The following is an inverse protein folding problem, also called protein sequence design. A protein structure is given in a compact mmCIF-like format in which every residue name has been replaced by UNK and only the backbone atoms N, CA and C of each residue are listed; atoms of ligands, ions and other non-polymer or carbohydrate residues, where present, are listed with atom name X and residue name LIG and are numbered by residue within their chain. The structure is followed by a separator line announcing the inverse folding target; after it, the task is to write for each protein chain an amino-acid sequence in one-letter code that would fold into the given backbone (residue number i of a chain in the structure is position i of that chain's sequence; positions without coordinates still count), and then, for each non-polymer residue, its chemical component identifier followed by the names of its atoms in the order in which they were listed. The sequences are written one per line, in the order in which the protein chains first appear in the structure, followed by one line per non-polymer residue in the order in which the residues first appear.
data_IF_454568832888
#
_entry.id   IF_454568832888
#
_cell.length_a   1.000
_cell.length_b   1.000
_cell.length_c   1.000
_cell.angle_alpha   90.00
_cell.angle_beta   90.00
_cell.angle_gamma   90.00
#
_symmetry.space_group_name_H-M   'P 1'
#
loop_
_entity.id
_entity.type
_entity.pdbx_description
1 polymer ?
#
# COMPACT_ATOMS: atom_id res chain seq x y z
N UNK A 1 13.08 22.45 -3.31
CA UNK A 1 14.46 21.78 -2.97
C UNK A 1 14.57 20.35 -2.78
N UNK A 2 15.94 20.59 -4.08
CA UNK A 2 16.03 18.94 -5.09
C UNK A 2 16.45 18.08 -3.77
N UNK A 3 15.70 17.51 -2.94
CA UNK A 3 15.91 16.28 -1.82
C UNK A 3 16.88 15.31 -2.81
N UNK A 4 17.97 15.37 -3.86
CA UNK A 4 18.62 14.74 -3.85
C UNK A 4 19.57 13.80 -2.98
N UNK A 5 19.02 12.43 -2.49
CA UNK A 5 19.28 12.17 -1.10
C UNK A 5 18.39 11.61 0.30
N UNK A 6 19.20 11.28 1.65
CA UNK A 6 17.93 10.39 2.07
C UNK A 6 17.22 11.67 3.13
N UNK A 7 16.03 11.55 3.08
CA UNK A 7 14.96 12.25 4.00
C UNK A 7 14.54 11.20 4.77
N UNK A 8 14.50 11.62 6.50
CA UNK A 8 14.01 11.06 7.32
C UNK A 8 13.30 11.77 8.39
N UNK A 9 11.88 11.46 8.58
CA UNK A 9 11.24 12.08 9.96
C UNK A 9 10.21 11.38 10.51
N UNK A 10 10.74 11.47 11.88
CA UNK A 10 10.13 10.96 12.85
C UNK A 10 9.36 11.29 13.61
N UNK A 11 7.84 11.07 14.01
CA UNK A 11 7.22 11.76 14.72
C UNK A 11 6.72 10.58 16.07
N UNK A 12 5.76 10.94 17.49
CA UNK A 12 5.36 10.37 18.23
C UNK A 12 3.70 10.56 18.27
N UNK A 13 3.34 11.67 18.18
CA UNK A 13 1.94 11.93 17.60
C UNK A 13 2.05 13.22 16.75
N UNK A 14 0.71 13.01 16.72
CA UNK A 14 0.29 14.68 15.91
C UNK A 14 0.10 13.92 14.50
N UNK A 15 0.51 15.07 13.62
CA UNK A 15 0.37 15.45 12.00
C UNK A 15 2.04 15.45 11.65
N UNK A 16 2.13 14.12 10.74
CA UNK A 16 4.07 14.49 10.39
C UNK A 16 3.82 14.50 8.52
N UNK A 17 4.35 15.26 8.37
CA UNK A 17 4.53 15.43 6.96
C UNK A 17 5.72 15.38 6.01
N UNK A 18 6.06 14.37 5.31
CA UNK A 18 7.27 14.36 4.90
C UNK A 18 7.00 14.43 3.30
N UNK A 19 7.75 15.35 2.31
CA UNK A 19 7.27 15.66 0.78
C UNK A 19 9.41 15.77 0.02
N UNK A 20 9.54 14.82 -0.45
CA UNK A 20 10.65 14.50 -1.20
C UNK A 20 10.25 14.53 -2.77
N UNK A 21 11.86 15.19 -3.74
CA UNK A 21 11.56 14.45 -5.22
C UNK A 21 11.91 13.39 -5.96
N UNK A 22 13.21 13.35 -5.39
CA UNK A 22 14.36 11.96 -5.66
C UNK A 22 14.83 11.23 -4.20
N UNK A 23 15.07 10.43 -4.50
CA UNK A 23 16.14 9.55 -3.46
C UNK A 23 14.92 8.51 -2.45
N UNK A 24 15.49 8.57 -1.39
CA UNK A 24 14.94 7.62 -0.04
C UNK A 24 14.36 8.70 0.61
N UNK A 25 13.05 8.02 0.85
CA UNK A 25 11.96 9.25 1.97
C UNK A 25 11.61 8.18 3.32
N UNK A 26 11.95 8.63 4.30
CA UNK A 26 11.55 7.55 5.51
C UNK A 26 10.73 8.18 6.58
N UNK A 27 9.15 8.34 6.92
CA UNK A 27 8.58 8.88 7.58
C UNK A 27 7.92 7.68 8.35
N UNK A 28 8.57 7.67 9.98
CA UNK A 28 8.22 7.23 11.19
C UNK A 28 7.15 8.01 11.94
N UNK A 29 6.73 7.01 12.74
CA UNK A 29 5.03 7.47 13.30
C UNK A 29 4.57 6.42 14.00
N UNK A 30 4.57 6.57 15.78
CA UNK A 30 3.79 5.96 16.63
C UNK A 30 2.25 5.95 16.17
N UNK A 31 1.44 7.43 16.44
CA UNK A 31 0.13 7.87 16.68
C UNK A 31 -0.19 9.20 15.75
N UNK A 32 -1.22 8.78 15.37
CA UNK A 32 -1.61 9.99 14.58
C UNK A 32 -2.05 10.14 12.98
N UNK A 33 -1.76 10.96 12.35
CA UNK A 33 -1.55 11.12 11.05
C UNK A 33 -0.33 11.40 10.42
N UNK A 34 -0.32 10.52 9.22
CA UNK A 34 1.41 10.55 8.68
C UNK A 34 1.32 10.75 7.01
N UNK A 35 2.07 11.32 6.49
CA UNK A 35 1.90 11.65 5.25
C UNK A 35 2.58 11.93 4.46
N UNK A 36 3.51 10.93 3.30
CA UNK A 36 4.31 10.81 2.76
C UNK A 36 4.48 10.83 1.37
N UNK A 37 4.51 12.00 0.56
CA UNK A 37 4.85 12.16 -0.83
C UNK A 37 5.79 12.05 -1.37
N UNK A 38 6.32 11.70 -2.30
CA UNK A 38 7.70 11.34 -3.07
C UNK A 38 7.02 11.32 -4.75
N UNK A 39 8.15 11.95 -5.70
CA UNK A 39 8.17 11.80 -6.72
C UNK A 39 8.68 10.76 -7.60
N UNK A 40 10.23 10.56 -7.23
CA UNK A 40 11.15 9.43 -7.61
C UNK A 40 11.47 8.68 -7.04
N UNK A 41 11.86 7.58 -6.52
CA UNK A 41 12.93 7.10 -5.58
C UNK A 41 12.42 5.95 -4.49
N UNK A 42 12.81 5.70 -3.38
CA UNK A 42 12.12 4.47 -2.37
C UNK A 42 11.47 5.62 -1.08
N UNK A 43 10.57 4.86 -1.23
CA UNK A 43 9.62 5.84 0.06
C UNK A 43 9.13 4.69 0.97
N UNK A 44 9.19 4.42 2.31
CA UNK A 44 9.10 4.05 3.36
C UNK A 44 7.84 4.95 4.44
N UNK A 45 6.88 4.10 4.32
CA UNK A 45 5.99 4.83 5.59
C UNK A 45 5.53 4.32 6.72
N UNK A 46 6.02 4.03 8.10
CA UNK A 46 5.78 3.17 9.28
C UNK A 46 4.87 3.87 10.23
N UNK A 47 3.86 3.07 10.80
CA UNK A 47 2.88 3.94 11.45
C UNK A 47 2.91 2.95 12.17
N UNK A 48 2.79 3.04 13.45
CA UNK A 48 1.87 2.30 14.50
C UNK A 48 0.41 2.50 14.49
N UNK A 49 -0.28 3.42 15.04
CA UNK A 49 -1.72 3.68 15.16
C UNK A 49 -1.79 5.27 14.57
N UNK A 50 -3.19 5.22 14.13
CA UNK A 50 -4.21 5.97 12.97
C UNK A 50 -4.42 5.97 11.47
N UNK A 51 -3.52 7.41 10.81
CA UNK A 51 -4.00 6.99 9.48
C UNK A 51 -2.54 7.59 8.76
N UNK A 52 -2.37 6.93 7.76
CA UNK A 52 -1.20 6.62 7.10
C UNK A 52 -1.47 6.64 5.66
N UNK A 53 -0.64 7.87 4.90
CA UNK A 53 -0.59 7.71 3.35
C UNK A 53 0.39 8.18 2.87
N UNK A 54 0.67 7.38 1.88
CA UNK A 54 2.05 7.09 0.92
C UNK A 54 1.64 7.24 -0.41
N UNK A 55 2.09 8.16 -0.86
CA UNK A 55 1.48 8.89 -2.51
C UNK A 55 3.25 8.68 -2.89
N UNK A 56 3.01 8.14 -4.09
CA UNK A 56 4.32 8.49 -5.09
C UNK A 56 4.10 8.29 -6.84
N UNK A 57 4.98 8.84 -7.12
CA UNK A 57 4.86 8.81 -8.82
C UNK A 57 5.68 7.58 -9.11
N UNK A 58 7.06 7.27 -9.18
CA UNK A 58 7.92 6.56 -9.81
C UNK A 58 8.44 5.93 -8.58
N UNK A 59 9.05 4.31 -8.37
CA UNK A 59 10.24 3.85 -8.01
C UNK A 59 9.44 2.73 -7.17
N UNK A 60 9.91 2.85 -5.84
CA UNK A 60 9.19 1.64 -4.23
C UNK A 60 9.13 2.32 -3.84
N UNK A 61 7.65 2.21 -3.08
CA UNK A 61 6.73 2.51 -2.26
C UNK A 61 6.43 1.88 -1.02
N UNK A 62 6.70 1.81 -0.03
CA UNK A 62 6.24 0.47 1.26
C UNK A 62 5.42 1.51 2.12
N UNK A 63 4.47 1.02 2.39
CA UNK A 63 3.61 1.41 3.27
C UNK A 63 3.29 -0.03 4.72
N UNK A 64 4.29 0.14 6.21
CA UNK A 64 3.89 -0.63 7.16
C UNK A 64 2.68 0.12 8.21
N UNK A 65 1.94 -0.61 8.57
CA UNK A 65 0.97 0.10 9.70
C UNK A 65 0.57 -1.08 10.40
N UNK A 66 0.47 -0.70 11.80
CA UNK A 66 -0.60 -1.79 12.68
C UNK A 66 -1.69 -1.62 12.34
N UNK A 67 -2.00 -0.49 12.82
CA UNK A 67 -3.26 -0.02 12.90
C UNK A 67 -4.50 1.06 12.61
N UNK A 68 -5.28 0.65 11.99
CA UNK A 68 -6.26 2.26 11.58
C UNK A 68 -6.17 2.14 9.76
N UNK A 69 -6.19 3.00 9.26
CA UNK A 69 -6.35 3.07 8.18
C UNK A 69 -4.98 3.69 6.99
N UNK A 70 -4.59 3.07 6.16
CA UNK A 70 -3.64 2.84 5.44
C UNK A 70 -3.57 2.67 4.28
N UNK A 71 -3.36 4.07 3.50
CA UNK A 71 -3.32 4.17 1.90
C UNK A 71 -2.47 4.13 1.16
N UNK A 72 -1.93 3.50 0.50
CA UNK A 72 -0.93 3.37 -0.78
C UNK A 72 -1.51 3.65 -2.01
N UNK A 73 -0.97 4.82 -2.46
CA UNK A 73 -0.95 5.54 -4.31
C UNK A 73 0.29 5.50 -4.90
N UNK A 74 0.17 4.86 -5.76
CA UNK A 74 1.25 5.25 -6.78
C UNK A 74 1.09 5.06 -8.24
N UNK A 75 1.87 5.75 -9.15
CA UNK A 75 1.50 5.47 -10.12
C UNK A 75 2.41 4.27 -11.05
N UNK A 76 3.74 4.64 -10.85
CA UNK A 76 4.63 3.18 -11.73
C UNK A 76 5.70 2.29 -10.64
N UNK A 77 5.80 1.27 -10.65
CA UNK A 77 7.29 0.97 -10.21
C UNK A 77 6.17 0.14 -9.17
N UNK A 78 7.04 -0.32 -8.12
CA UNK A 78 6.82 -1.06 -7.09
C UNK A 78 5.94 -0.97 -5.61
N UNK A 79 4.80 -1.18 -5.29
CA UNK A 79 4.01 -0.62 -4.52
C UNK A 79 3.50 -2.20 -3.06
N UNK A 80 3.99 -1.26 -2.37
CA UNK A 80 4.04 -2.51 -0.63
C UNK A 80 2.89 -2.23 0.45
N UNK A 81 2.17 -2.57 0.34
CA UNK A 81 1.16 -1.77 0.99
C UNK A 81 1.25 -3.65 2.33
N UNK A 82 1.37 -3.33 3.78
CA UNK A 82 1.50 -4.12 4.45
C UNK A 82 0.83 -3.57 5.72
N UNK A 83 -0.30 -3.95 6.45
CA UNK A 83 -0.91 -3.86 7.37
C UNK A 83 -1.56 -5.17 8.59
N UNK A 84 -1.59 -4.96 9.78
CA UNK A 84 -2.16 -5.70 10.78
C UNK A 84 -4.04 -5.73 11.11
N UNK A 85 -4.08 -4.38 11.36
CA UNK A 85 -5.79 -4.56 11.23
C UNK A 85 -6.19 -3.32 10.81
N UNK A 86 -6.93 -2.88 10.37
CA UNK A 86 -8.32 -1.73 10.03
C UNK A 86 -8.20 -1.91 8.42
N UNK A 87 -7.95 -0.78 8.43
CA UNK A 87 -8.27 -0.72 6.55
C UNK A 87 -7.47 -0.21 5.41
N UNK A 88 -6.97 -1.10 4.60
CA UNK A 88 -6.13 -1.10 3.91
C UNK A 88 -6.45 -0.90 2.51
N UNK A 89 -5.74 0.10 2.07
CA UNK A 89 -6.12 0.38 0.44
C UNK A 89 -5.00 0.32 -0.27
N UNK A 90 -4.69 -0.56 -1.62
CA UNK A 90 -3.53 0.11 -2.48
C UNK A 90 -3.98 0.58 -3.92
N UNK A 91 -3.34 1.22 -4.42
CA UNK A 91 -4.13 2.16 -5.52
C UNK A 91 -3.07 2.14 -6.31
N UNK A 92 -2.35 1.66 -7.43
CA UNK A 92 -1.51 1.21 -8.44
C UNK A 92 -1.96 2.22 -9.73
N UNK A 93 -0.78 2.63 -10.89
CA UNK A 93 -1.54 2.59 -11.93
C UNK A 93 -0.87 1.34 -12.63
N UNK A 94 0.95 1.44 -12.76
CA UNK A 94 1.66 0.58 -13.43
C UNK A 94 2.76 0.06 -12.43
N UNK A 95 2.39 -1.71 -12.79
CA UNK A 95 4.07 -2.19 -12.24
C UNK A 95 3.29 -3.49 -11.34
N UNK A 96 4.11 -3.62 -10.22
CA UNK A 96 3.71 -4.37 -9.08
C UNK A 96 3.05 -4.11 -7.78
N UNK A 97 2.26 -4.47 -7.28
CA UNK A 97 1.04 -4.05 -6.58
C UNK A 97 0.67 -5.60 -5.98
N UNK A 98 1.38 -4.75 -4.38
CA UNK A 98 1.16 -6.17 -3.17
C UNK A 98 0.76 -5.47 -2.07
N UNK A 99 -0.66 -5.90 -1.31
CA UNK A 99 -1.24 -6.16 -0.89
C UNK A 99 -1.18 -6.94 0.57
N UNK A 100 -0.85 -6.36 1.48
CA UNK A 100 -0.51 -8.10 2.76
C UNK A 100 -1.64 -7.24 4.02
N UNK A 101 -2.13 -8.33 4.58
CA UNK A 101 -2.96 -7.57 5.67
C UNK A 101 -3.67 -8.81 6.87
N UNK A 102 -3.86 -8.81 8.12
CA UNK A 102 -3.88 -9.49 8.35
C UNK A 102 -5.53 -9.61 8.84
N UNK A 103 -6.12 -8.31 9.40
CA UNK A 103 -7.38 -8.71 9.73
C UNK A 103 -8.14 -7.23 9.36
N UNK A 104 -9.40 -7.19 8.51
CA UNK A 104 -10.50 -5.94 8.39
C UNK A 104 -10.26 -6.16 7.12
N UNK A 105 -10.38 -4.43 6.38
CA UNK A 105 -10.85 -4.50 4.71
C UNK A 105 -9.72 -4.05 4.31
N UNK A 106 -9.56 -4.99 3.31
CA UNK A 106 -8.65 -4.83 2.53
C UNK A 106 -9.10 -4.62 0.98
N UNK A 107 -8.31 -3.69 -0.02
CA UNK A 107 -8.62 -3.25 -1.17
C UNK A 107 -7.37 -3.03 -2.20
N UNK A 108 -7.13 -4.03 -3.01
CA UNK A 108 -6.10 -3.47 -4.16
C UNK A 108 -6.84 -3.22 -5.46
N UNK A 109 -6.77 -2.32 -5.92
CA UNK A 109 -7.26 -1.65 -7.64
C UNK A 109 -5.38 -1.36 -8.10
N UNK A 110 -5.95 -1.77 -9.28
CA UNK A 110 -4.63 -1.88 -10.15
C UNK A 110 -5.13 -1.36 -12.01
N UNK A 111 -4.65 -0.69 -12.30
CA UNK A 111 -4.81 -0.67 -14.05
C UNK A 111 -3.90 -1.72 -14.96
N UNK A 112 -1.88 -1.90 -14.87
CA UNK A 112 -1.28 -3.18 -15.62
C UNK A 112 -0.49 -3.15 -14.57
N UNK A 113 -0.19 -4.75 -15.15
CA UNK A 113 0.78 -5.16 -14.32
C UNK A 113 0.63 -6.30 -13.37
N UNK A 114 1.09 -6.77 -12.62
CA UNK A 114 0.83 -7.72 -11.60
C UNK A 114 0.59 -7.32 -9.96
N UNK A 115 -0.25 -7.50 -9.80
CA UNK A 115 -1.34 -7.51 -8.64
C UNK A 115 -1.55 -8.80 -7.45
N UNK A 116 -1.32 -8.43 -6.10
CA UNK A 116 -1.44 -9.63 -5.27
C UNK A 116 -2.03 -9.09 -3.85
N UNK A 117 -3.31 -9.73 -3.95
CA UNK A 117 -3.28 -9.54 -2.43
C UNK A 117 -3.65 -10.59 -1.82
N UNK A 118 -2.69 -10.94 -0.38
CA UNK A 118 -3.20 -11.37 0.72
C UNK A 118 -3.92 -11.07 1.95
N UNK A 119 -4.62 -11.72 2.04
CA UNK A 119 -5.74 -11.82 3.32
C UNK A 119 -6.28 -12.75 4.33
N UNK A 120 -5.93 -12.71 5.83
CA UNK A 120 -6.16 -13.78 6.32
C UNK A 120 -7.79 -13.44 6.81
N UNK A 121 -7.90 -12.29 7.68
CA UNK A 121 -9.54 -12.16 8.08
C UNK A 121 -9.89 -11.09 7.67
N UNK A 122 -11.22 -11.08 7.22
CA UNK A 122 -12.56 -9.89 7.06
C UNK A 122 -12.52 -9.99 5.68
N UNK A 123 -12.38 -8.59 5.23
CA UNK A 123 -13.12 -8.44 3.67
C UNK A 123 -11.75 -8.04 2.65
N UNK A 124 -12.05 -8.65 1.87
CA UNK A 124 -10.68 -8.25 0.21
C UNK A 124 -11.14 -8.23 -1.28
N UNK A 125 -10.85 -7.20 -1.40
CA UNK A 125 -11.34 -6.95 -2.87
C UNK A 125 -10.17 -6.93 -3.23
N UNK A 126 -10.12 -7.40 -4.87
CA UNK A 126 -8.86 -7.13 -5.47
C UNK A 126 -9.70 -6.54 -7.24
N UNK A 127 -9.32 -5.69 -7.44
CA UNK A 127 -9.79 -5.04 -8.90
C UNK A 127 -8.78 -4.75 -9.47
N UNK A 128 -8.70 -5.59 -10.99
CA UNK A 128 -7.67 -4.89 -11.77
C UNK A 128 -8.26 -4.86 -13.73
N UNK A 129 -7.48 -4.02 -13.73
CA UNK A 129 -8.14 -3.79 -15.60
C UNK A 129 -6.87 -4.87 -16.67
N UNK A 130 -5.98 -4.81 -16.39
CA UNK A 130 -4.74 -5.57 -17.05
C UNK A 130 -3.81 -6.21 -16.42
N UNK A 131 -2.99 -7.46 -16.98
CA UNK A 131 -2.08 -8.21 -16.27
C UNK A 131 -2.39 -9.51 -15.58
N UNK A 132 -1.71 -9.45 -14.50
CA UNK A 132 -1.69 -10.59 -13.67
C UNK A 132 -2.30 -10.40 -11.75
N UNK A 133 -3.57 -10.91 -11.69
CA UNK A 133 -4.24 -10.94 -10.16
C UNK A 133 -4.07 -11.76 -9.68
N UNK A 134 -3.78 -11.81 -8.35
CA UNK A 134 -3.50 -12.59 -7.71
C UNK A 134 -4.38 -12.91 -6.12
N UNK A 135 -5.68 -12.82 -5.50
CA UNK A 135 -6.24 -12.94 -4.71
C UNK A 135 -6.51 -14.59 -3.48
N UNK A 136 -5.50 -14.17 -2.40
CA UNK A 136 -5.14 -15.28 -1.20
C UNK A 136 -6.13 -14.98 -0.16
N UNK A 137 -7.18 -15.34 0.27
CA UNK A 137 -7.34 -15.52 1.58
C UNK A 137 -7.79 -16.48 2.07
N UNK A 138 -8.37 -16.38 3.53
CA UNK A 138 -8.06 -17.41 4.66
C UNK A 138 -9.90 -17.73 4.68
N UNK A 139 -9.85 -16.64 5.91
CA UNK A 139 -11.31 -16.28 6.13
C UNK A 139 -12.12 -15.26 5.74
N UNK A 140 -13.59 -15.30 5.44
CA UNK A 140 -14.34 -13.67 5.37
C UNK A 140 -14.55 -13.96 4.02
N UNK A 141 -14.60 -12.32 3.31
CA UNK A 141 -15.41 -12.50 2.08
C UNK A 141 -14.44 -12.09 1.44
N UNK A 142 -14.30 -12.72 0.00
CA UNK A 142 -13.40 -12.25 -0.92
C UNK A 142 -14.02 -12.34 -2.44
N UNK A 143 -13.37 -11.20 -3.54
CA UNK A 143 -14.15 -10.85 -4.35
C UNK A 143 -13.08 -10.40 -5.41
N UNK A 144 -12.81 -10.98 -6.53
CA UNK A 144 -12.00 -10.57 -7.20
C UNK A 144 -12.66 -10.40 -8.72
N UNK A 145 -11.87 -9.44 -8.88
CA UNK A 145 -12.50 -8.73 -10.81
C UNK A 145 -11.70 -8.42 -11.33
N UNK A 146 -11.46 -8.96 -12.32
CA UNK A 146 -10.36 -8.55 -13.17
C UNK A 146 -10.88 -8.33 -14.80
N UNK A 147 -10.49 -7.37 -15.44
CA UNK A 147 -10.71 -7.13 -17.27
C UNK A 147 -10.48 -7.72 -17.93
N UNK A 148 -9.22 -8.08 -18.01
CA UNK A 148 -8.18 -8.70 -19.05
C UNK A 148 -6.64 -9.18 -18.75
N UNK A 149 -6.57 -10.28 -18.78
CA UNK A 149 -5.16 -10.88 -18.51
C UNK A 149 -5.28 -12.24 -17.67
N UNK A 150 -4.47 -12.73 -16.33
CA UNK A 150 -4.58 -13.88 -15.28
C UNK A 150 -5.19 -13.87 -14.61
N UNK A 151 -6.22 -13.99 -13.74
CA UNK A 151 -6.73 -13.95 -12.34
C UNK A 151 -6.35 -15.48 -11.62
N UNK A 152 -6.47 -15.25 -10.20
CA UNK A 152 -6.10 -16.26 -9.33
C UNK A 152 -6.81 -16.29 -8.36
N UNK A 153 -7.68 -16.80 -8.01
CA UNK A 153 -8.33 -17.25 -6.48
C UNK A 153 -8.53 -17.68 -5.77
N UNK A 154 -7.55 -17.89 -4.56
CA UNK A 154 -7.52 -19.28 -3.94
C UNK A 154 -8.11 -18.60 -2.10
N UNK A 155 -8.65 -19.24 -1.81
CA UNK A 155 -9.39 -19.61 -0.69
C UNK A 155 -9.05 -20.76 0.32
N UNK A 156 -8.48 -20.77 1.55
CA UNK A 156 -8.55 -21.95 2.30
C UNK A 156 -9.65 -22.08 2.66
N UNK A 157 -10.01 -23.24 2.78
CA UNK A 157 -11.03 -24.29 3.80
C UNK A 157 -10.54 -24.61 5.05
#
# INVERSE_FOLDING_TARGET
MSNEGVSILMSNEGVSILMSNEGVSILMSNEGVSILMSNEGVSILMSNEGVSILMSNEGVSILMSNEGVSILMSNEGVSILMSNEGVSILMSNEGVSILMSNEGVSILMSNEGVSILMSNEGVSILMSNEGVSILMSNEGVSILMSNEGVSILMRKV
#
